data_IF_923237672310
#
_entry.id   IF_923237672310
#
_cell.length_a   1.000
_cell.length_b   1.000
_cell.length_c   1.000
_cell.angle_alpha   90.00
_cell.angle_beta   90.00
_cell.angle_gamma   90.00
#
_symmetry.space_group_name_H-M   'P 1'
#
loop_
_entity.id
_entity.type
_entity.pdbx_description
1 polymer ?
#
# COMPACT_ATOMS: atom_id res chain seq x y z
N UNK A 1 20.87 13.10 -9.10
CA UNK A 1 20.02 11.76 -9.04
C UNK A 1 19.09 12.10 -9.28
N UNK A 2 18.39 11.56 -10.78
CA UNK A 2 17.25 11.86 -10.86
C UNK A 2 15.67 11.33 -10.33
N UNK A 3 15.18 11.91 -9.60
CA UNK A 3 14.17 11.29 -8.63
C UNK A 3 13.22 10.56 -9.36
N UNK A 4 13.09 9.43 -8.93
CA UNK A 4 12.32 8.21 -9.23
C UNK A 4 10.93 8.99 -9.66
N UNK A 5 10.29 9.51 -9.87
CA UNK A 5 9.28 9.72 -10.27
C UNK A 5 8.17 8.33 -10.58
N UNK A 6 7.31 8.14 -9.34
CA UNK A 6 6.81 6.77 -9.23
C UNK A 6 5.17 6.94 -10.19
N UNK A 7 4.60 5.62 -10.50
CA UNK A 7 3.16 5.43 -11.27
C UNK A 7 2.61 5.89 -10.59
N UNK A 8 1.75 6.98 -11.10
CA UNK A 8 0.57 7.76 -10.60
C UNK A 8 -0.58 6.58 -10.36
N UNK A 9 -1.03 5.73 -10.86
CA UNK A 9 -1.79 4.38 -10.55
C UNK A 9 -1.21 3.42 -10.04
N UNK A 10 -2.10 3.41 -8.36
CA UNK A 10 -1.75 1.74 -7.50
C UNK A 10 -2.58 1.02 -7.73
N UNK A 11 -2.40 0.06 -8.07
CA UNK A 11 -3.16 -0.82 -7.70
C UNK A 11 -3.59 -1.51 -6.20
N UNK A 12 -4.51 -1.25 -5.34
CA UNK A 12 -4.93 -1.80 -4.58
C UNK A 12 -4.91 -2.96 -4.17
N UNK A 13 -3.79 -3.44 -3.30
CA UNK A 13 -4.36 -5.46 -3.40
C UNK A 13 -4.32 -6.00 -4.87
N UNK A 14 -4.18 -5.59 -5.60
CA UNK A 14 -3.99 -5.86 -6.90
C UNK A 14 -5.94 -5.46 -7.49
N UNK A 15 -6.55 -4.85 -6.46
CA UNK A 15 -7.58 -4.58 -7.45
C UNK A 15 -8.45 -5.70 -6.99
N UNK A 16 -9.69 -5.70 -7.51
CA UNK A 16 -10.89 -6.04 -7.00
C UNK A 16 -12.25 -7.05 -7.72
N UNK A 17 -11.40 -6.01 -9.57
CA UNK A 17 -13.01 -6.39 -10.45
C UNK A 17 -12.83 -7.55 -11.21
N UNK A 18 -12.03 -8.16 -11.17
CA UNK A 18 -11.88 -9.39 -11.48
C UNK A 18 -11.46 -10.73 -10.97
N UNK A 19 -10.80 -10.68 -9.79
CA UNK A 19 -10.01 -11.46 -8.90
C UNK A 19 -10.13 -10.83 -7.07
N UNK A 20 -10.21 -11.88 -6.79
CA UNK A 20 -10.22 -11.24 -4.94
C UNK A 20 -8.74 -10.94 -4.80
N UNK A 21 -8.80 -9.37 -3.99
CA UNK A 21 -7.70 -8.53 -3.50
C UNK A 21 -6.56 -9.83 -2.62
N UNK A 22 -5.84 -9.09 -3.02
CA UNK A 22 -4.34 -9.66 -2.43
C UNK A 22 -4.21 -11.10 -3.16
N UNK A 23 -4.02 -11.33 -4.20
CA UNK A 23 -4.15 -12.75 -4.84
C UNK A 23 -3.28 -12.55 -6.23
N UNK A 24 -2.76 -13.99 -6.22
CA UNK A 24 -1.32 -13.60 -7.85
C UNK A 24 -2.56 -13.35 -8.98
N UNK A 25 -3.69 -13.93 -8.98
CA UNK A 25 -4.91 -13.31 -10.41
C UNK A 25 -4.82 -11.87 -10.35
N UNK A 26 -5.20 -11.17 -9.14
CA UNK A 26 -5.58 -9.92 -8.86
C UNK A 26 -4.00 -9.46 -9.33
N UNK A 27 -2.88 -9.44 -8.49
CA UNK A 27 -1.80 -8.97 -9.23
C UNK A 27 -1.27 -8.86 -10.87
N UNK A 28 -1.78 -9.86 -11.30
CA UNK A 28 -1.20 -10.28 -12.53
C UNK A 28 -2.47 -9.60 -13.20
N UNK A 29 -3.71 -9.68 -13.29
CA UNK A 29 -4.45 -8.84 -13.85
C UNK A 29 -4.18 -6.82 -14.26
N UNK A 30 -3.63 -6.82 -12.74
CA UNK A 30 -3.31 -4.95 -12.59
C UNK A 30 -2.10 -5.23 -13.52
N UNK A 31 -1.30 -5.98 -13.73
CA UNK A 31 -0.06 -5.83 -14.52
C UNK A 31 -0.20 -5.69 -15.85
N UNK A 32 -1.02 -6.63 -16.17
CA UNK A 32 -1.68 -7.28 -17.59
C UNK A 32 -2.30 -5.59 -17.79
N UNK A 33 -3.20 -4.82 -17.02
CA UNK A 33 -3.59 -3.75 -17.40
C UNK A 33 -2.81 -2.87 -17.67
N UNK A 34 -1.58 -2.77 -17.37
CA UNK A 34 -0.08 -1.71 -17.27
C UNK A 34 0.36 -1.43 -16.10
N UNK A 35 -0.47 -1.58 -15.08
CA UNK A 35 0.19 -1.09 -13.90
C UNK A 35 1.62 -1.41 -13.41
N UNK A 36 2.37 -0.93 -13.01
CA UNK A 36 3.71 -0.90 -12.49
C UNK A 36 3.82 -0.50 -11.41
N UNK A 37 2.97 -0.02 -10.32
CA UNK A 37 2.86 0.16 -9.31
C UNK A 37 1.71 -0.93 -7.97
N UNK A 38 2.18 -1.37 -7.32
CA UNK A 38 0.86 -2.63 -6.74
C UNK A 38 1.18 -1.97 -5.52
N UNK A 39 0.05 -1.97 -4.47
CA UNK A 39 0.12 -2.39 -2.77
C UNK A 39 -0.29 -3.24 -2.55
N UNK A 40 0.17 -3.86 -1.67
CA UNK A 40 -0.23 -5.54 -0.82
C UNK A 40 0.30 -5.23 0.75
N UNK A 41 -0.82 -5.83 1.50
CA UNK A 41 -0.39 -6.17 3.24
C UNK A 41 0.07 -7.13 3.34
N UNK A 42 0.89 -7.30 4.62
CA UNK A 42 1.22 -8.40 4.82
C UNK A 42 1.26 -8.82 6.42
N UNK A 43 1.19 -10.38 6.17
CA UNK A 43 1.43 -10.86 7.77
C UNK A 43 2.30 -12.38 7.91
N UNK A 44 2.63 -11.84 9.16
CA UNK A 44 3.87 -12.79 9.38
C UNK A 44 3.07 -14.23 10.38
N UNK A 45 3.02 -15.43 9.43
CA UNK A 45 2.56 -16.61 10.19
C UNK A 45 3.69 -16.73 11.22
N UNK A 46 3.31 -17.74 12.52
CA UNK A 46 4.02 -18.50 13.34
C UNK A 46 4.51 -19.87 12.70
N UNK A 47 4.59 -20.46 11.05
CA UNK A 47 4.93 -21.55 11.06
C UNK A 47 6.33 -20.76 9.94
N UNK A 48 6.20 -19.45 9.95
CA UNK A 48 7.91 -18.75 8.83
C UNK A 48 7.47 -18.29 8.06
N UNK A 49 5.67 -18.03 7.19
CA UNK A 49 5.69 -17.35 6.26
C UNK A 49 4.72 -16.06 6.19
N UNK A 50 5.42 -15.63 5.05
CA UNK A 50 4.91 -14.33 5.35
C UNK A 50 3.82 -14.01 4.23
N UNK A 51 2.94 -13.55 4.33
CA UNK A 51 1.63 -14.29 3.58
C UNK A 51 0.97 -12.48 3.09
N UNK A 52 0.63 -12.39 1.58
CA UNK A 52 0.26 -10.84 1.00
C UNK A 52 -1.40 -11.24 0.87
N UNK A 53 -1.53 -10.90 2.37
CA UNK A 53 -3.34 -10.68 2.77
C UNK A 53 -3.50 -9.41 3.87
N UNK A 54 -4.73 -9.21 3.90
CA UNK A 54 -5.08 -8.19 4.54
C UNK A 54 -5.96 -8.92 6.00
N UNK A 55 -7.00 -9.65 5.81
CA UNK A 55 -7.90 -10.65 6.44
C UNK A 55 -8.91 -9.82 7.11
N UNK A 56 -9.80 -9.88 7.42
CA UNK A 56 -11.00 -10.18 8.03
C UNK A 56 -11.02 -10.08 9.68
N UNK A 57 -11.84 -9.70 10.41
CA UNK A 57 -12.34 -9.58 11.82
C UNK A 57 -13.03 -11.35 11.57
N UNK A 58 -13.28 -11.49 12.89
CA UNK A 58 -13.53 -13.13 13.26
C UNK A 58 -15.02 -12.90 12.96
N UNK A 59 -15.84 -11.75 12.97
CA UNK A 59 -17.42 -11.78 12.18
C UNK A 59 -17.47 -11.79 10.95
N UNK A 60 -16.27 -11.10 10.26
CA UNK A 60 -15.99 -11.44 8.83
C UNK A 60 -15.77 -9.87 8.33
N UNK A 61 -16.14 -9.12 8.75
CA UNK A 61 -15.93 -7.38 8.43
C UNK A 61 -14.38 -7.67 8.37
N UNK A 62 -14.00 -6.72 7.47
CA UNK A 62 -12.60 -5.90 7.08
C UNK A 62 -11.87 -5.88 8.40
N UNK A 63 -10.71 -5.87 8.80
CA UNK A 63 -9.73 -5.86 10.11
C UNK A 63 -9.07 -4.72 9.69
N UNK A 64 -9.74 -3.48 9.81
CA UNK A 64 -9.62 -1.99 9.32
C UNK A 64 -8.77 -1.69 10.79
N UNK A 65 -8.97 -2.12 12.04
CA UNK A 65 -8.19 -1.20 13.24
C UNK A 65 -7.28 -1.88 13.72
N UNK A 66 -6.08 -1.48 14.02
CA UNK A 66 -4.70 -1.64 15.35
C UNK A 66 -5.16 -2.39 15.88
N UNK A 67 -4.37 -3.51 16.21
CA UNK A 67 -4.02 -4.23 17.08
C UNK A 67 -5.12 -5.50 17.16
N UNK A 68 -6.14 -5.39 16.04
CA UNK A 68 -6.91 -6.41 16.26
C UNK A 68 -6.04 -7.71 15.51
N UNK A 69 -7.09 -8.73 16.05
CA UNK A 69 -6.36 -9.98 15.28
C UNK A 69 -6.90 -10.52 13.82
N UNK A 70 -6.25 -10.76 12.68
CA UNK A 70 -7.14 -10.88 11.35
C UNK A 70 -7.25 -12.11 10.74
N UNK A 71 -8.21 -12.28 10.54
CA UNK A 71 -8.48 -13.61 10.22
C UNK A 71 -8.77 -13.80 8.77
N UNK A 72 -8.77 -15.05 8.23
CA UNK A 72 -9.22 -15.54 6.45
C UNK A 72 -10.31 -16.72 6.98
N UNK A 73 -11.46 -17.13 6.65
CA UNK A 73 -12.70 -17.56 6.51
C UNK A 73 -12.46 -18.54 5.70
N UNK A 74 -12.49 -19.58 5.83
CA UNK A 74 -12.89 -21.16 5.34
C UNK A 74 -13.86 -21.57 5.56
N UNK A 75 -15.03 -21.42 4.69
CA UNK A 75 -16.74 -21.66 5.08
C UNK A 75 -16.96 -20.87 6.76
N UNK A 76 -17.50 -21.61 7.70
CA UNK A 76 -18.09 -21.13 8.71
C UNK A 76 -16.79 -21.08 9.64
N UNK A 77 -15.66 -21.88 9.53
CA UNK A 77 -13.99 -21.80 10.49
C UNK A 77 -13.70 -20.41 10.14
N UNK A 78 -13.29 -19.78 10.93
CA UNK A 78 -12.82 -18.44 10.77
C UNK A 78 -10.79 -18.73 11.29
N UNK A 79 -10.07 -18.62 10.82
CA UNK A 79 -8.77 -19.16 11.01
C UNK A 79 -8.07 -17.73 10.69
N UNK A 80 -6.89 -17.56 12.25
CA UNK A 80 -6.62 -16.46 12.78
C UNK A 80 -5.19 -16.66 11.10
N UNK A 81 -4.85 -15.65 10.81
CA UNK A 81 -3.81 -15.31 10.09
C UNK A 81 -2.29 -15.91 10.31
N UNK A 82 -2.36 -15.69 11.46
CA UNK A 82 -1.03 -15.85 12.32
C UNK A 82 -0.75 -17.35 12.58
N UNK A 83 -1.59 -18.26 12.48
CA UNK A 83 -2.19 -19.42 13.12
C UNK A 83 -2.15 -20.07 11.71
N UNK A 84 -2.10 -19.66 10.26
CA UNK A 84 -2.69 -20.07 8.84
C UNK A 84 -1.28 -21.72 8.80
N UNK A 85 -1.70 -22.72 8.64
CA UNK A 85 -0.94 -23.43 7.75
C UNK A 85 -0.54 -23.26 6.66
N UNK A 86 0.58 -24.19 5.90
CA UNK A 86 0.16 -24.68 4.16
C UNK A 86 -0.74 -25.17 4.14
N UNK A 87 -0.95 -26.41 4.94
CA UNK A 87 -2.43 -26.78 4.97
C UNK A 87 -3.59 -26.07 4.53
N UNK A 88 -3.82 -25.56 5.24
CA UNK A 88 -4.87 -24.36 5.28
C UNK A 88 -4.91 -23.79 4.16
N UNK A 89 -3.66 -22.86 3.94
CA UNK A 89 -3.62 -22.03 2.66
C UNK A 89 -3.70 -23.26 1.44
N UNK A 90 -3.58 -24.23 1.25
CA UNK A 90 -4.05 -25.36 0.08
C UNK A 90 -5.63 -25.42 0.28
N UNK A 91 -6.41 -25.72 1.53
CA UNK A 91 -7.68 -25.71 1.53
C UNK A 91 -8.33 -24.46 0.84
N UNK A 92 -7.70 -23.38 1.59
CA UNK A 92 -8.58 -21.98 1.06
C UNK A 92 -8.35 -21.75 -0.37
N UNK A 93 -7.43 -22.79 -1.07
CA UNK A 93 -7.27 -22.39 -2.67
C UNK A 93 -8.16 -23.20 -3.11
N UNK A 94 -8.40 -24.69 -2.97
CA UNK A 94 -9.34 -25.22 -3.34
C UNK A 94 -10.99 -24.67 -3.04
N UNK A 95 -11.26 -23.55 -2.47
CA UNK A 95 -12.50 -23.01 -2.25
C UNK A 95 -12.14 -21.90 -2.92
N UNK A 96 -11.06 -21.72 -4.06
CA UNK A 96 -11.06 -20.41 -5.00
C UNK A 96 -10.52 -19.15 -4.16
N UNK A 97 -10.09 -19.18 -3.12
CA UNK A 97 -8.94 -18.11 -2.40
C UNK A 97 -7.74 -18.01 -2.04
N UNK A 98 -7.06 -17.96 -3.25
CA UNK A 98 -5.40 -18.26 -3.32
C UNK A 98 -4.70 -16.91 -2.72
N UNK A 99 -4.13 -17.38 -1.24
CA UNK A 99 -3.59 -16.34 -0.59
C UNK A 99 -1.87 -16.54 -0.62
N UNK A 100 -1.25 -15.77 -1.64
CA UNK A 100 0.07 -15.96 -2.05
C UNK A 100 1.44 -15.69 -0.79
N UNK A 101 2.62 -15.85 -1.06
CA UNK A 101 3.43 -15.57 -0.01
C UNK A 101 4.23 -14.36 -0.54
N UNK A 102 4.17 -13.19 -0.01
CA UNK A 102 5.05 -11.88 -0.67
C UNK A 102 6.14 -12.29 -1.56
N UNK A 103 6.91 -13.72 -1.27
CA UNK A 103 7.98 -13.55 -2.52
C UNK A 103 7.61 -14.01 -4.02
N UNK A 104 6.07 -15.64 -3.60
CA UNK A 104 5.25 -15.33 -4.90
C UNK A 104 4.72 -14.10 -5.30
N UNK A 105 4.21 -13.32 -4.71
CA UNK A 105 3.52 -11.70 -5.41
C UNK A 105 4.92 -10.70 -6.11
N UNK A 106 6.24 -10.50 -5.36
CA UNK A 106 7.34 -10.18 -5.77
C UNK A 106 8.11 -10.35 -7.17
N UNK A 107 7.94 -11.90 -7.28
CA UNK A 107 8.21 -12.63 -8.09
C UNK A 107 7.81 -12.37 -9.74
N UNK A 108 5.86 -12.04 -9.71
CA UNK A 108 5.88 -12.27 -10.83
C UNK A 108 5.90 -11.42 -11.77
N UNK A 109 6.53 -9.80 -11.65
CA UNK A 109 7.07 -9.09 -12.24
C UNK A 109 7.89 -8.26 -11.19
N UNK A 110 9.42 -7.87 -12.37
CA UNK A 110 10.66 -7.10 -11.19
C UNK A 110 10.40 -5.75 -11.59
N UNK A 111 9.66 -5.74 -13.03
CA UNK A 111 9.48 -3.86 -13.23
C UNK A 111 8.41 -3.43 -12.07
N UNK A 112 7.44 -4.46 -11.75
CA UNK A 112 6.83 -3.61 -10.47
C UNK A 112 7.05 -3.19 -9.53
N UNK A 113 7.01 -2.12 -8.97
CA UNK A 113 6.99 -1.41 -8.03
C UNK A 113 6.32 -1.87 -6.88
N UNK A 114 6.34 -2.29 -5.74
CA UNK A 114 5.43 -2.48 -4.62
C UNK A 114 5.42 -1.38 -3.27
N UNK A 115 4.08 -1.60 -2.67
CA UNK A 115 4.03 -0.42 -1.74
C UNK A 115 3.33 -1.92 -0.56
N UNK A 116 4.35 -1.85 0.42
CA UNK A 116 3.91 -3.05 1.47
C UNK A 116 4.14 -2.57 2.33
N UNK A 117 2.59 -3.03 3.26
CA UNK A 117 2.11 -2.57 4.59
C UNK A 117 2.09 -4.00 5.33
N UNK A 118 3.03 -3.33 6.07
CA UNK A 118 3.20 -4.71 7.30
C UNK A 118 2.40 -4.43 8.29
N UNK A 119 1.04 -5.27 8.42
CA UNK A 119 0.34 -5.08 8.90
C UNK A 119 0.41 -5.51 10.75
N UNK A 120 1.24 -5.75 11.05
CA UNK A 120 2.08 -6.31 12.80
C UNK A 120 3.04 -6.31 12.61
N UNK A 121 4.01 -5.44 13.73
CA UNK A 121 5.04 -5.68 13.85
C UNK A 121 6.15 -6.94 14.06
N UNK A 122 6.05 -8.09 13.94
CA UNK A 122 6.26 -9.37 13.58
C UNK A 122 6.43 -9.75 12.45
N UNK A 123 5.84 -8.83 11.70
CA UNK A 123 5.67 -9.17 10.25
C UNK A 123 7.73 -8.36 9.44
N UNK A 124 7.95 -7.22 10.58
CA UNK A 124 9.20 -6.12 9.70
C UNK A 124 10.37 -7.05 10.19
N UNK A 125 10.89 -8.26 10.86
CA UNK A 125 12.39 -9.03 10.30
C UNK A 125 12.01 -9.88 9.54
N UNK A 126 10.72 -10.40 8.79
CA UNK A 126 10.66 -11.07 7.69
C UNK A 126 10.41 -10.43 6.22
N UNK A 127 9.98 -9.79 6.91
CA UNK A 127 9.57 -8.46 5.45
C UNK A 127 11.22 -7.94 5.10
N UNK A 128 12.01 -7.64 5.65
CA UNK A 128 13.27 -6.81 5.17
C UNK A 128 14.45 -8.30 4.74
N UNK A 129 14.07 -9.43 5.43
CA UNK A 129 14.69 -11.08 5.04
C UNK A 129 14.11 -11.13 3.62
N UNK A 130 13.24 -11.20 3.59
CA UNK A 130 12.49 -11.33 1.82
C UNK A 130 13.00 -10.53 1.33
N UNK A 131 13.13 -9.18 1.24
CA UNK A 131 13.51 -8.03 0.16
C UNK A 131 14.96 -8.09 0.34
N UNK A 132 15.19 -8.44 1.58
CA UNK A 132 17.12 -8.87 0.93
C UNK A 132 17.65 -9.62 -0.11
N UNK A 133 16.51 -10.99 0.23
CA UNK A 133 17.39 -11.97 -0.78
C UNK A 133 16.50 -11.71 -2.14
N UNK A 134 15.40 -11.00 -2.08
CA UNK A 134 15.34 -10.98 -3.97
C UNK A 134 15.94 -9.67 -4.65
N UNK A 135 17.03 -9.10 -3.11
CA UNK A 135 16.96 -7.63 -3.64
C UNK A 135 16.47 -6.54 -3.89
N UNK A 136 15.07 -6.49 -3.59
CA UNK A 136 13.36 -5.62 -3.84
C UNK A 136 13.70 -4.53 -3.30
N UNK A 137 14.96 -4.20 -2.60
CA UNK A 137 14.71 -2.63 -1.77
C UNK A 137 14.41 -1.29 -2.52
N UNK A 138 15.02 -1.33 -3.84
CA UNK A 138 14.91 -0.38 -4.74
C UNK A 138 13.67 0.01 -5.15
N UNK A 139 12.77 -1.09 -5.51
CA UNK A 139 11.35 -1.32 -5.83
C UNK A 139 10.42 -1.35 -4.76
N UNK A 140 10.37 -0.72 -3.87
CA UNK A 140 9.34 -0.88 -2.40
C UNK A 140 9.20 0.65 -1.62
N UNK A 141 7.71 0.55 -1.21
CA UNK A 141 7.84 1.62 -0.50
C UNK A 141 7.49 0.44 0.84
N UNK A 142 7.98 0.89 1.76
CA UNK A 142 7.67 -0.02 3.39
C UNK A 142 6.48 0.86 3.99
N UNK A 143 5.08 0.51 4.31
CA UNK A 143 4.05 1.27 4.82
C UNK A 143 4.00 0.20 6.22
N UNK A 144 3.50 0.88 7.46
CA UNK A 144 2.56 0.70 8.59
C UNK A 144 1.77 1.24 9.05
N UNK A 145 0.68 0.97 9.45
CA UNK A 145 -0.09 1.69 11.26
C UNK A 145 0.45 1.77 12.33
N UNK A 146 1.30 0.70 12.47
CA UNK A 146 2.05 0.75 13.48
C UNK A 146 3.56 1.64 13.64
N UNK A 147 3.36 3.00 14.59
CA UNK A 147 4.67 3.67 14.20
C UNK A 147 6.25 3.00 14.65
N UNK A 148 6.28 1.85 15.67
CA UNK A 148 7.09 1.12 15.88
C UNK A 148 7.89 0.43 14.72
N UNK A 149 7.26 0.35 13.81
CA UNK A 149 7.36 -1.03 12.88
C UNK A 149 7.85 0.06 11.86
N UNK A 150 7.35 1.32 11.74
CA UNK A 150 8.19 2.29 10.52
C UNK A 150 9.05 2.71 11.27
N UNK A 151 9.81 2.84 12.00
CA UNK A 151 10.80 3.28 12.63
C UNK A 151 11.72 2.36 12.76
N UNK A 152 11.81 0.73 13.24
CA UNK A 152 12.41 -0.54 12.64
C UNK A 152 12.59 -0.40 11.02
N UNK A 153 11.81 -0.26 10.69
CA UNK A 153 12.03 -0.23 8.95
C UNK A 153 12.71 0.52 8.78
N UNK A 154 12.83 1.64 8.74
CA UNK A 154 13.62 3.06 8.52
C UNK A 154 15.33 2.90 8.95
N UNK A 155 15.19 2.08 10.24
CA UNK A 155 16.54 1.86 11.00
C UNK A 155 17.20 1.19 10.46
N UNK A 156 16.52 -0.26 9.55
CA UNK A 156 17.40 -1.35 9.09
C UNK A 156 16.87 -1.71 7.53
N UNK A 157 16.13 -0.90 6.93
CA UNK A 157 16.04 -0.54 5.50
C UNK A 157 17.76 -0.14 5.01
N UNK A 158 17.88 -0.34 3.75
CA UNK A 158 18.92 0.06 3.19
C UNK A 158 18.58 1.96 2.79
N UNK A 159 19.69 2.59 3.07
CA UNK A 159 19.58 4.06 3.06
C UNK A 159 18.48 4.18 1.59
N UNK A 160 17.81 5.31 1.02
CA UNK A 160 16.62 5.75 0.09
C UNK A 160 15.73 4.56 -0.13
N UNK A 161 15.54 3.46 0.56
CA UNK A 161 14.65 2.79 0.94
C UNK A 161 13.10 3.96 1.16
N UNK A 162 12.57 4.22 0.26
CA UNK A 162 11.45 4.98 0.40
C UNK A 162 9.94 4.26 1.53
N UNK A 163 9.53 5.34 2.46
CA UNK A 163 8.59 4.57 3.97
C UNK A 163 7.32 5.53 3.82
N UNK A 164 6.51 4.81 4.31
CA UNK A 164 4.96 5.90 4.90
C UNK A 164 5.53 6.83 5.88
N UNK A 165 4.64 7.76 5.86
CA UNK A 165 4.96 8.90 7.30
C UNK A 165 4.11 8.24 8.10
N UNK A 166 3.78 8.30 9.28
CA UNK A 166 3.63 7.98 10.44
C UNK A 166 2.25 9.44 11.37
N UNK A 167 1.36 8.92 11.75
CA UNK A 167 0.02 9.95 11.94
C UNK A 167 0.87 11.15 12.22
N UNK A 168 1.60 10.82 13.25
CA UNK A 168 2.01 12.08 14.03
C UNK A 168 2.85 13.40 12.73
N UNK A 169 3.34 12.37 11.94
CA UNK A 169 4.08 13.20 10.85
C UNK A 169 3.22 13.69 10.02
N UNK A 170 1.87 12.84 9.40
CA UNK A 170 0.95 12.96 8.63
C UNK A 170 0.31 14.61 9.78
N UNK A 171 0.28 14.26 10.88
CA UNK A 171 -0.52 15.37 11.33
C UNK A 171 0.23 16.79 11.69
N UNK A 172 1.58 16.44 11.50
CA UNK A 172 2.54 17.58 11.46
C UNK A 172 2.57 18.40 10.46
N UNK A 173 2.56 17.60 8.93
CA UNK A 173 2.49 18.05 7.68
C UNK A 173 1.12 18.82 7.29
N UNK A 174 -0.24 18.47 7.93
CA UNK A 174 -1.65 19.08 7.96
C UNK A 174 -1.11 20.46 8.66
N UNK A 175 -0.66 20.24 9.47
CA UNK A 175 -0.52 21.90 10.27
C UNK A 175 0.60 22.87 9.43
N UNK A 176 1.42 22.47 8.77
CA UNK A 176 2.48 23.36 7.86
C UNK A 176 1.40 23.92 6.68
N UNK A 177 0.22 23.13 6.23
CA UNK A 177 -0.64 23.41 5.22
C UNK A 177 -1.62 24.35 5.72
N UNK A 178 -1.77 24.85 6.91
CA UNK A 178 -2.91 25.52 7.35
C UNK A 178 -1.75 27.25 7.75
N UNK A 179 -0.79 26.38 8.10
CA UNK A 179 0.22 27.34 9.03
C UNK A 179 0.98 28.68 8.11
N UNK A 180 1.52 30.01 8.07
CA UNK A 180 2.33 30.75 7.06
C UNK A 180 3.44 29.97 7.64
N UNK A 181 4.35 29.78 8.82
CA UNK A 181 5.26 29.16 9.28
C UNK A 181 5.64 27.62 9.06
N UNK A 182 6.71 27.40 8.54
CA UNK A 182 7.12 25.94 8.22
C UNK A 182 8.33 25.59 8.92
N UNK A 183 8.86 25.33 9.99
CA UNK A 183 9.94 24.99 10.45
C UNK A 183 10.20 23.41 10.58
N UNK A 184 8.82 22.61 9.99
CA UNK A 184 9.29 21.22 10.52
C UNK A 184 10.22 20.65 9.70
N UNK A 185 10.84 19.54 10.34
CA UNK A 185 11.97 18.55 9.01
C UNK A 185 11.43 17.52 9.49
N UNK A 186 11.19 16.28 7.90
CA UNK A 186 10.75 14.98 7.96
C UNK A 186 11.72 14.43 7.62
N UNK A 187 11.46 13.12 7.86
CA UNK A 187 12.48 12.32 7.45
C UNK A 187 12.67 11.97 6.33
N UNK A 188 13.94 11.59 5.67
CA UNK A 188 14.09 11.59 4.21
C UNK A 188 13.45 10.18 3.62
N UNK A 189 13.31 10.30 2.14
CA UNK A 189 12.67 8.80 1.96
C UNK A 189 11.79 8.29 2.32
N UNK A 190 10.34 9.34 2.36
CA UNK A 190 9.32 9.34 2.86
C UNK A 190 7.82 9.58 2.02
N UNK A 191 6.77 9.11 2.09
CA UNK A 191 6.00 9.53 0.98
C UNK A 191 4.65 9.34 2.16
N UNK A 192 4.07 10.60 2.00
CA UNK A 192 2.39 10.84 2.57
C UNK A 192 1.43 10.15 2.09
N UNK A 193 1.17 8.77 2.86
CA UNK A 193 -0.55 7.45 2.76
C UNK A 193 -1.35 7.96 3.15
N UNK A 194 -2.01 8.69 2.89
CA UNK A 194 -3.12 9.24 3.71
C UNK A 194 -4.55 9.07 2.98
N UNK A 195 -5.38 8.81 3.74
CA UNK A 195 -6.99 8.78 3.00
C UNK A 195 -7.33 10.69 2.52
N UNK A 196 -8.59 10.63 1.79
CA UNK A 196 -8.85 11.45 1.41
C UNK A 196 -9.27 12.20 2.33
N UNK A 197 -9.61 12.08 3.50
CA UNK A 197 -10.66 13.24 4.69
C UNK A 197 -10.15 11.96 6.07
N UNK A 198 -10.21 12.63 6.92
CA UNK A 198 -9.85 11.96 8.25
C UNK A 198 -11.43 12.71 9.07
N UNK A 199 -12.82 11.85 9.71
CA UNK A 199 -13.54 12.08 9.75
C UNK A 199 -14.78 12.64 8.78
N UNK A 200 -15.19 13.45 9.19
CA UNK A 200 -15.76 14.76 8.28
C UNK A 200 -14.84 16.19 7.52
N UNK A 201 -13.93 15.65 7.54
CA UNK A 201 -13.02 16.79 7.43
C UNK A 201 -12.19 16.31 6.04
N UNK A 202 -11.58 17.25 5.02
CA UNK A 202 -11.07 16.57 3.42
C UNK A 202 -9.65 16.73 4.38
N UNK A 203 -8.95 16.04 4.05
CA UNK A 203 -7.37 15.75 4.16
C UNK A 203 -6.64 16.16 3.50
N UNK A 204 -6.83 15.78 2.25
CA UNK A 204 -6.01 16.03 0.91
C UNK A 204 -6.77 17.46 -0.20
N UNK A 205 -6.15 18.59 0.34
CA UNK A 205 -6.01 19.87 -0.36
C UNK A 205 -4.88 19.97 -0.81
N UNK A 206 -5.77 21.23 -1.93
CA UNK A 206 -4.36 21.32 -2.85
C UNK A 206 -3.16 21.89 -2.06
N UNK A 207 -3.44 22.24 -1.00
CA UNK A 207 -2.57 23.15 -0.02
C UNK A 207 -2.06 21.89 0.88
N UNK A 208 -2.57 21.01 1.09
CA UNK A 208 -1.79 19.99 1.82
C UNK A 208 -0.96 19.31 0.97
N UNK A 209 -1.12 19.29 -0.55
CA UNK A 209 -0.34 18.66 -1.25
C UNK A 209 0.79 19.58 -1.45
N UNK A 210 0.87 20.70 -1.87
CA UNK A 210 1.69 22.01 -1.95
C UNK A 210 2.76 22.02 -0.42
N UNK A 211 2.19 21.82 0.63
CA UNK A 211 2.86 21.73 1.87
C UNK A 211 3.77 20.35 1.69
N UNK A 212 3.05 19.15 1.00
CA UNK A 212 4.34 17.96 1.25
C UNK A 212 5.37 18.24 0.26
N UNK A 213 4.94 18.53 -0.92
CA UNK A 213 5.85 19.15 -1.84
C UNK A 213 7.03 20.07 -1.62
N UNK A 214 6.87 21.35 -0.97
CA UNK A 214 7.78 22.19 -0.32
C UNK A 214 8.97 21.38 0.67
N UNK A 215 8.42 20.31 1.24
CA UNK A 215 9.25 19.10 1.98
C UNK A 215 10.02 18.39 1.16
N UNK A 216 9.44 17.81 -0.34
CA UNK A 216 9.83 16.85 -1.13
C UNK A 216 9.11 15.66 -0.90
N UNK A 217 7.90 15.51 -0.14
CA UNK A 217 7.39 14.71 0.00
C UNK A 217 6.37 14.15 -0.73
N UNK A 218 6.43 12.98 -1.48
CA UNK A 218 4.86 12.99 -2.60
C UNK A 218 3.35 12.54 -1.46
N UNK A 219 2.62 12.59 -1.96
CA UNK A 219 1.27 12.21 -1.60
C UNK A 219 0.29 11.36 -2.32
N UNK A 220 0.22 9.93 -1.64
CA UNK A 220 -0.38 8.59 -2.34
C UNK A 220 -1.86 8.57 -1.60
N UNK A 221 -2.65 8.19 -2.20
CA UNK A 221 -4.10 8.45 -1.50
C UNK A 221 -4.70 7.65 -1.45
N UNK A 222 -5.44 6.69 -0.57
CA UNK A 222 -6.17 5.65 -0.39
C UNK A 222 -7.47 5.42 0.17
N UNK A 223 -8.66 5.00 0.61
CA UNK A 223 -8.82 3.94 -1.28
C UNK A 223 -9.34 4.81 -2.19
N UNK A 224 -9.59 4.90 -3.35
CA UNK A 224 -10.50 5.99 -4.14
C UNK A 224 -10.72 5.15 -5.67
N UNK A 225 -12.02 4.61 -5.14
CA UNK A 225 -12.76 4.25 -5.97
C UNK A 225 -13.53 4.47 -7.24
N UNK A 226 -14.27 6.30 -6.45
CA UNK A 226 -15.29 6.59 -7.46
C UNK A 226 -14.46 7.89 -8.47
N UNK A 227 -15.10 7.57 -9.67
CA UNK A 227 -14.23 8.88 -10.61
C UNK A 227 -13.95 9.90 -10.80
N UNK A 228 -15.03 10.61 -9.68
CA UNK A 228 -15.16 11.80 -9.55
C UNK A 228 -13.99 12.81 -8.44
N UNK A 229 -13.84 11.33 -7.52
CA UNK A 229 -12.54 11.63 -6.50
C UNK A 229 -11.31 11.39 -7.13
N UNK A 230 -11.32 10.95 -8.32
CA UNK A 230 -10.16 10.35 -8.49
C UNK A 230 -9.53 11.85 -9.86
N UNK A 231 -10.86 12.41 -10.14
CA UNK A 231 -10.65 13.41 -10.72
C UNK A 231 -10.04 14.99 -10.27
N UNK A 232 -10.87 14.88 -9.07
CA UNK A 232 -10.67 15.65 -8.16
C UNK A 232 -9.36 16.14 -7.52
N UNK A 233 -8.48 14.44 -7.13
CA UNK A 233 -7.29 14.19 -6.82
C UNK A 233 -6.17 14.97 -7.77
N UNK A 234 -6.89 13.92 -8.77
CA UNK A 234 -5.90 14.62 -10.14
C UNK A 234 -5.38 16.42 -10.03
N UNK A 235 -6.58 16.51 -9.65
CA UNK A 235 -6.33 18.56 -9.89
C UNK A 235 -6.15 18.92 -8.54
N UNK A 236 -5.46 18.42 -7.29
CA UNK A 236 -4.97 18.83 -6.33
C UNK A 236 -3.59 18.28 -6.67
N UNK A 237 -3.36 17.52 -7.43
CA UNK A 237 -1.24 17.55 -8.03
C UNK A 237 -0.98 16.09 -7.13
N UNK A 238 -1.82 15.13 -6.63
CA UNK A 238 -1.48 14.08 -5.65
C UNK A 238 -0.31 13.25 -6.61
N UNK A 239 0.69 12.58 -6.17
CA UNK A 239 1.65 11.78 -6.57
C UNK A 239 1.18 10.58 -6.67
N UNK A 240 0.12 9.86 -6.19
CA UNK A 240 -0.30 8.35 -6.25
C UNK A 240 -1.66 8.43 -6.03
N UNK A 241 -2.62 7.34 -6.50
CA UNK A 241 -3.80 7.24 -6.04
C UNK A 241 -4.00 5.74 -5.96
N UNK A 242 -4.40 4.79 -5.03
CA UNK A 242 -4.71 3.64 -4.61
C UNK A 242 -6.00 3.91 -4.92
N UNK A 243 -6.17 2.55 -5.84
CA UNK A 243 -7.93 2.09 -5.98
C UNK A 243 -7.69 0.84 -6.17
N UNK A 244 -9.08 -0.14 -5.88
CA UNK A 244 -9.93 -1.23 -5.60
C UNK A 244 -10.56 -1.21 -7.13
N UNK A 245 -10.82 0.00 -7.64
CA UNK A 245 -11.25 0.07 -9.02
C UNK A 245 -10.40 0.61 -10.32
N UNK A 246 -9.47 -0.73 -10.82
CA UNK A 246 -8.03 -0.34 -11.64
C UNK A 246 -8.70 -0.12 -12.52
N UNK A 247 -9.50 -0.26 -13.43
CA UNK A 247 -10.12 -0.18 -14.52
C UNK A 247 -10.48 1.05 -15.22
N UNK A 248 -11.26 2.25 -13.47
CA UNK A 248 -12.03 3.25 -13.53
C UNK A 248 -10.68 4.20 -13.91
N UNK A 249 -9.73 4.01 -12.83
CA UNK A 249 -8.56 4.63 -12.50
C UNK A 249 -7.86 4.78 -14.41
N UNK A 250 -7.87 3.43 -14.62
CA UNK A 250 -6.98 3.67 -15.74
C UNK A 250 -7.66 4.46 -17.12
N UNK A 251 -9.11 4.16 -17.05
CA UNK A 251 -9.80 5.30 -18.07
C UNK A 251 -9.78 6.74 -17.64
N UNK A 252 -10.12 7.28 -16.41
CA UNK A 252 -9.63 8.59 -15.88
C UNK A 252 -8.83 9.11 -16.49
N UNK A 253 -7.40 8.56 -16.27
CA UNK A 253 -6.03 8.79 -16.67
C UNK A 253 -6.19 9.04 -18.42
N UNK A 254 -6.25 7.85 -18.74
CA UNK A 254 -6.38 7.42 -20.36
C UNK A 254 -7.23 9.42 -21.46
N UNK A 255 -8.77 9.55 -20.30
CA UNK A 255 -9.21 10.79 -21.23
C UNK A 255 -8.49 12.05 -20.76
N UNK A 256 -7.68 12.25 -19.33
CA UNK A 256 -6.93 13.44 -19.52
C UNK A 256 -5.47 13.09 -20.13
N UNK A 257 -5.14 12.21 -20.71
CA UNK A 257 -3.30 12.21 -21.39
C UNK A 257 -2.60 11.41 -20.68
N UNK A 258 -2.80 11.04 -19.64
CA UNK A 258 -1.98 10.54 -18.89
C UNK A 258 -1.84 8.96 -18.65
N UNK A 259 -0.79 8.30 -18.75
CA UNK A 259 -0.32 6.38 -18.75
C UNK A 259 -0.64 6.35 -17.02
N UNK A 260 -1.36 4.76 -17.14
CA UNK A 260 -0.39 3.94 -15.88
C UNK A 260 0.50 3.83 -15.82
N UNK A 261 1.95 3.77 -16.86
CA UNK A 261 3.14 3.42 -16.47
C UNK A 261 3.91 4.77 -17.01
N UNK A 262 4.62 5.18 -15.77
CA UNK A 262 5.23 6.34 -15.47
C UNK A 262 6.76 5.90 -16.09
N UNK A 263 7.60 7.12 -16.43
CA UNK A 263 7.52 8.68 -16.53
C UNK A 263 6.95 9.20 -17.74
N UNK A 264 6.25 10.48 -17.80
CA UNK A 264 6.43 11.58 -19.22
C UNK A 264 7.34 11.71 -19.16
#
# INVERSE_FOLDING_TARGET
MAEHVLPLAVAHRGGNEVAHANTLEAFQDAIDLGYRRIETDVHFTRHGELLAVHGQTIDGSEAIQKGVDAYVHLGERAIRIADLTRADRQAIAHDGLSIPTLEEALSLNREVYWNIDAKRPEAVTPLLAVLRRLAAFPRVTLASFHENSIRELRARAPTGTQTSLIAREVLKLYLTSVLPWDPVRFPKDTRAQVPSTYGKRTLVTPAFVRAAHRHGIPVDVWTINNQQDMEHLLDSGVDGMMTDASRTLKSVLESRGLTLSYPL
#
